data_IF_956439765883
#
_entry.id   IF_956439765883
#
_cell.length_a   1.000
_cell.length_b   1.000
_cell.length_c   1.000
_cell.angle_alpha   90.00
_cell.angle_beta   90.00
_cell.angle_gamma   90.00
#
_symmetry.space_group_name_H-M   'P 1'
#
loop_
_entity.id
_entity.type
_entity.pdbx_description
1 polymer ?
#
# COMPACT_ATOMS: atom_id res chain seq x y z
N UNK A 1 16.95 -49.08 15.73
CA UNK A 1 15.58 -48.63 16.41
C UNK A 1 14.94 -46.94 15.99
N UNK A 2 14.15 -46.86 15.65
CA UNK A 2 13.82 -45.32 15.44
C UNK A 2 12.66 -44.84 15.90
N UNK A 3 12.73 -43.46 17.44
CA UNK A 3 12.25 -42.99 17.99
C UNK A 3 11.71 -41.96 17.82
N UNK A 4 10.63 -41.32 17.78
CA UNK A 4 9.75 -40.47 18.02
C UNK A 4 9.12 -39.84 19.12
N UNK A 5 9.79 -38.90 19.62
CA UNK A 5 8.96 -38.16 20.98
C UNK A 5 8.85 -36.37 20.62
N UNK A 6 7.91 -35.80 20.78
CA UNK A 6 7.67 -34.31 20.46
C UNK A 6 8.65 -33.56 19.89
N UNK A 7 9.03 -33.32 18.34
CA UNK A 7 9.86 -32.67 18.24
C UNK A 7 11.02 -33.36 17.23
N UNK A 8 11.60 -34.52 17.82
CA UNK A 8 13.16 -34.88 17.84
C UNK A 8 12.94 -36.02 16.71
N UNK A 9 13.75 -36.52 16.13
CA UNK A 9 13.83 -37.80 15.71
C UNK A 9 15.20 -38.48 15.85
N UNK A 10 15.63 -39.70 16.63
CA UNK A 10 16.51 -40.43 16.67
C UNK A 10 16.78 -42.05 16.09
N UNK A 11 17.85 -41.87 16.04
CA UNK A 11 18.32 -43.33 16.10
C UNK A 11 19.18 -44.14 16.87
N UNK A 12 19.27 -44.94 16.99
CA UNK A 12 19.52 -45.42 18.02
C UNK A 12 20.83 -47.32 17.88
N UNK A 13 22.27 -47.57 17.55
CA UNK A 13 23.10 -48.65 16.89
C UNK A 13 23.45 -48.83 18.86
N UNK A 14 23.17 -49.87 19.07
CA UNK A 14 24.55 -50.73 19.94
C UNK A 14 25.51 -49.57 21.00
N UNK A 15 23.90 -49.20 21.45
CA UNK A 15 24.31 -48.55 22.75
C UNK A 15 24.96 -46.66 22.68
N UNK A 16 24.72 -46.35 21.43
CA UNK A 16 25.01 -45.18 21.24
C UNK A 16 23.54 -44.44 20.80
N UNK A 17 23.34 -42.97 20.89
CA UNK A 17 22.21 -42.55 20.38
C UNK A 17 22.10 -41.25 19.51
N UNK A 18 22.04 -40.98 18.51
CA UNK A 18 21.78 -40.19 17.98
C UNK A 18 20.10 -39.50 17.64
N UNK A 19 20.15 -38.33 18.56
CA UNK A 19 18.67 -37.18 18.51
C UNK A 19 19.03 -36.07 17.60
N UNK A 20 18.39 -35.99 16.85
CA UNK A 20 17.62 -34.62 16.40
C UNK A 20 16.97 -33.65 16.64
N UNK A 21 17.09 -32.61 16.59
CA UNK A 21 16.22 -31.82 17.56
C UNK A 21 15.85 -30.13 16.69
N UNK A 22 14.52 -30.04 16.32
CA UNK A 22 14.05 -29.15 15.57
C UNK A 22 13.45 -27.97 16.08
N UNK A 23 13.81 -27.17 16.61
CA UNK A 23 13.27 -25.72 17.07
C UNK A 23 12.63 -25.33 16.42
N UNK A 24 11.22 -24.87 16.53
CA UNK A 24 10.61 -23.96 15.50
C UNK A 24 9.84 -23.09 16.92
N UNK A 25 10.95 -21.91 17.18
CA UNK A 25 10.79 -20.80 18.11
C UNK A 25 9.87 -19.57 17.54
N UNK A 26 8.58 -18.86 17.60
CA UNK A 26 8.20 -17.95 17.43
C UNK A 26 8.02 -16.69 19.04
N UNK A 27 9.39 -15.94 18.44
CA UNK A 27 9.66 -14.94 19.47
C UNK A 27 8.35 -13.68 18.98
N UNK A 28 7.33 -13.92 19.65
CA UNK A 28 6.73 -12.34 20.05
C UNK A 28 7.59 -11.55 21.04
N UNK A 29 8.09 -10.59 20.37
CA UNK A 29 8.88 -8.93 21.31
C UNK A 29 6.93 -8.16 21.20
N UNK A 30 6.96 -8.28 23.22
CA UNK A 30 6.22 -7.54 23.49
C UNK A 30 6.58 -6.19 23.42
N UNK A 31 5.82 -5.25 22.47
CA UNK A 31 6.11 -3.52 21.99
C UNK A 31 6.16 -2.97 23.25
N UNK A 32 7.11 -2.42 23.92
CA UNK A 32 6.80 -1.33 25.07
C UNK A 32 5.88 -0.13 24.36
N UNK A 33 4.73 -0.38 24.77
CA UNK A 33 3.67 0.53 24.72
C UNK A 33 2.32 -0.46 25.61
N UNK A 34 2.49 -0.24 26.78
CA UNK A 34 1.21 -0.18 27.38
C UNK A 34 0.58 1.12 27.25
N UNK A 35 -0.59 1.27 26.42
CA UNK A 35 -1.71 1.58 26.65
C UNK A 35 -2.74 1.56 25.64
N UNK A 36 -3.88 0.80 25.94
CA UNK A 36 -5.43 0.69 25.78
C UNK A 36 -5.58 1.22 24.45
N UNK A 37 -5.95 0.20 23.52
CA UNK A 37 -7.32 0.04 22.90
C UNK A 37 -7.47 0.93 21.56
N UNK A 38 -6.46 0.38 20.77
CA UNK A 38 -6.35 0.55 19.09
C UNK A 38 -5.75 0.02 18.32
N UNK A 39 -5.77 -1.48 18.59
CA UNK A 39 -5.65 -2.88 17.85
C UNK A 39 -6.16 -2.69 16.37
N UNK A 40 -7.94 -2.74 16.44
CA UNK A 40 -8.43 -2.95 15.43
C UNK A 40 -8.62 -1.89 14.45
N UNK A 41 -8.16 -0.75 14.32
CA UNK A 41 -8.16 -0.01 13.67
C UNK A 41 -6.52 0.18 13.16
N UNK A 42 -5.79 -0.25 13.79
CA UNK A 42 -4.59 -0.38 13.03
C UNK A 42 -4.35 -1.37 12.16
N UNK A 43 -5.16 -2.92 12.50
CA UNK A 43 -4.74 -3.45 11.48
C UNK A 43 -5.93 -3.08 9.90
N UNK A 44 -7.27 -2.88 10.70
CA UNK A 44 -7.86 -2.40 9.29
C UNK A 44 -7.15 -1.75 8.33
N UNK A 45 -6.25 -0.63 8.62
CA UNK A 45 -5.43 0.18 7.96
C UNK A 45 -4.23 -0.59 7.37
N UNK A 46 -3.72 -1.55 8.08
CA UNK A 46 -2.80 -2.35 7.65
C UNK A 46 -3.10 -3.43 6.35
N UNK A 47 -4.37 -3.60 6.11
CA UNK A 47 -4.55 -4.13 5.30
C UNK A 47 -5.45 -3.60 4.30
N UNK A 48 -5.71 -2.43 4.21
CA UNK A 48 -6.07 -1.34 3.10
C UNK A 48 -4.73 -0.95 2.23
N UNK A 49 -3.59 -0.84 3.21
CA UNK A 49 -2.43 -0.63 2.27
C UNK A 49 -1.86 -1.84 1.27
N UNK A 50 -1.84 -2.89 1.63
CA UNK A 50 -0.74 -3.65 0.88
C UNK A 50 -2.13 -3.82 -0.73
N UNK A 51 -3.08 -3.43 -0.02
CA UNK A 51 -4.60 -3.34 -0.86
C UNK A 51 -3.91 -2.54 -2.44
N UNK A 52 -4.13 -1.32 -1.94
CA UNK A 52 -3.54 -0.53 -2.71
C UNK A 52 -2.56 -0.36 -3.70
N UNK A 53 -1.50 -0.52 -3.13
CA UNK A 53 -0.03 -1.12 -3.80
C UNK A 53 -0.35 -2.54 -5.20
N UNK A 54 -1.02 -3.57 -3.70
CA UNK A 54 -1.33 -4.38 -5.21
C UNK A 54 -2.15 -4.25 -6.44
N UNK A 55 -3.62 -3.37 -5.97
CA UNK A 55 -4.10 -3.23 -6.96
C UNK A 55 -3.95 -1.91 -8.30
N UNK A 56 -3.01 -1.12 -7.92
CA UNK A 56 -1.98 -0.38 -8.94
C UNK A 56 -1.11 -1.20 -9.94
N UNK A 57 -0.51 -2.25 -9.27
CA UNK A 57 0.75 -3.09 -9.51
C UNK A 57 -0.12 -3.89 -11.16
N UNK A 58 -1.03 -4.58 -10.31
CA UNK A 58 -2.54 -5.81 -11.02
C UNK A 58 -2.96 -4.91 -11.36
N UNK A 59 -3.24 -3.80 -12.00
CA UNK A 59 -3.94 -3.19 -12.56
C UNK A 59 -5.70 -3.34 -12.15
N UNK A 60 -5.90 -3.66 -11.15
CA UNK A 60 -7.49 -3.82 -10.91
C UNK A 60 -8.11 -2.78 -10.41
N UNK A 61 -8.47 -1.99 -11.70
CA UNK A 61 -9.09 -0.42 -11.65
C UNK A 61 -10.38 -0.41 -10.62
N UNK A 62 -11.00 -1.47 -10.59
CA UNK A 62 -12.69 -1.40 -9.94
C UNK A 62 -12.14 -1.42 -8.35
N UNK A 63 -11.27 -1.90 -8.34
CA UNK A 63 -10.98 -2.73 -6.30
C UNK A 63 -10.25 -1.19 -6.07
N UNK A 64 -9.15 -0.78 -6.96
CA UNK A 64 -8.29 0.47 -6.84
C UNK A 64 -9.25 1.51 -6.72
N UNK A 65 -10.30 1.69 -7.47
CA UNK A 65 -11.42 2.72 -7.35
C UNK A 65 -11.76 2.66 -5.95
N UNK A 66 -12.15 1.55 -5.68
CA UNK A 66 -13.66 1.19 -4.51
C UNK A 66 -11.92 1.07 -2.90
N UNK A 67 -10.66 0.75 -3.14
CA UNK A 67 -10.23 1.60 -2.21
C UNK A 67 -9.58 2.93 -2.13
N UNK A 68 -9.36 3.78 -2.90
CA UNK A 68 -9.18 4.98 -3.13
C UNK A 68 -10.26 5.90 -2.56
N UNK A 69 -11.44 5.39 -3.04
CA UNK A 69 -12.63 5.86 -2.41
C UNK A 69 -12.71 6.19 -0.96
N UNK A 70 -12.12 5.14 -0.22
CA UNK A 70 -11.77 5.17 1.20
C UNK A 70 -10.65 5.84 1.49
N UNK A 71 -9.77 5.96 1.44
CA UNK A 71 -8.91 6.84 1.30
C UNK A 71 -9.21 8.35 1.48
N UNK A 72 -8.83 9.26 2.58
CA UNK A 72 -9.46 10.41 2.91
C UNK A 72 -8.46 11.48 2.01
N UNK A 73 -9.28 12.39 1.32
CA UNK A 73 -8.47 13.17 0.88
C UNK A 73 -7.13 14.39 0.61
N UNK A 74 -7.32 14.32 2.62
CA UNK A 74 -5.81 14.47 3.01
C UNK A 74 -4.75 13.64 2.57
N UNK A 75 -5.03 11.96 2.72
CA UNK A 75 -4.10 11.66 2.22
C UNK A 75 -3.58 11.40 0.98
N UNK A 76 -4.31 11.73 0.11
CA UNK A 76 -4.76 11.74 -1.51
C UNK A 76 -3.45 12.64 -1.63
N UNK A 77 -4.14 14.27 -1.19
CA UNK A 77 -3.24 15.49 -1.29
C UNK A 77 -1.60 15.42 -1.15
N UNK A 78 -1.50 14.37 0.13
CA UNK A 78 -0.33 14.13 0.63
C UNK A 78 0.59 13.22 -0.69
N UNK A 79 -0.43 12.08 -0.81
CA UNK A 79 0.77 11.15 -1.74
C UNK A 79 0.97 12.32 -3.04
N UNK A 80 -0.12 12.60 -3.49
CA UNK A 80 0.17 13.97 -4.89
C UNK A 80 1.50 14.81 -4.50
N UNK A 81 1.41 15.75 -3.24
CA UNK A 81 2.92 16.10 -3.01
C UNK A 81 3.92 15.69 -3.04
N UNK A 82 4.54 14.35 -2.55
CA UNK A 82 5.02 13.79 -2.37
C UNK A 82 5.71 13.13 -3.98
N UNK A 83 4.30 12.43 -4.19
CA UNK A 83 4.89 12.07 -5.95
C UNK A 83 5.31 13.37 -6.67
N UNK A 84 4.74 14.11 -6.50
CA UNK A 84 4.91 15.47 -7.56
C UNK A 84 6.85 16.42 -7.11
N UNK A 85 7.24 15.88 -6.25
CA UNK A 85 7.97 16.57 -5.70
C UNK A 85 9.56 15.25 -5.94
N UNK A 86 9.05 13.81 -5.98
CA UNK A 86 10.01 12.59 -6.21
C UNK A 86 9.94 12.25 -7.69
N UNK A 87 8.66 12.18 -8.08
CA UNK A 87 8.62 11.59 -9.87
C UNK A 87 7.70 12.73 -10.78
N UNK A 88 8.32 13.72 -10.84
CA UNK A 88 7.32 14.83 -11.46
C UNK A 88 6.42 14.44 -12.65
N UNK A 89 7.56 13.44 -13.48
CA UNK A 89 7.44 13.60 -14.94
C UNK A 89 6.16 12.22 -14.29
N UNK A 90 6.18 11.64 -13.59
CA UNK A 90 4.84 10.51 -13.54
C UNK A 90 3.77 11.31 -12.74
N UNK A 91 3.69 12.45 -12.24
CA UNK A 91 2.80 13.40 -11.73
C UNK A 91 1.94 13.84 -12.65
N UNK A 92 2.77 14.40 -13.29
CA UNK A 92 2.16 14.93 -15.32
C UNK A 92 1.34 13.92 -15.55
N UNK A 93 1.42 12.45 -15.61
CA UNK A 93 0.45 12.05 -15.99
C UNK A 93 -0.75 11.12 -15.63
N UNK A 94 -1.11 11.76 -13.77
CA UNK A 94 -2.04 11.34 -13.89
C UNK A 94 -2.73 12.61 -13.58
N UNK A 95 -4.44 12.93 -13.90
CA UNK A 95 -5.27 13.71 -13.85
C UNK A 95 -4.94 14.88 -15.05
N UNK A 96 -4.23 14.00 -16.19
CA UNK A 96 -3.93 15.28 -16.94
C UNK A 96 -5.40 15.47 -17.92
N UNK A 97 -5.45 17.06 -17.79
CA UNK A 97 -6.48 17.63 -18.67
C UNK A 97 -6.59 17.57 -19.90
N UNK A 98 -7.70 17.57 -20.60
CA UNK A 98 -7.48 17.13 -22.24
C UNK A 98 -8.28 18.40 -22.56
N UNK A 99 -7.25 18.89 -24.20
CA UNK A 99 -8.21 19.74 -24.63
C UNK A 99 -9.62 19.14 -25.93
N UNK A 100 -10.74 19.62 -25.90
CA UNK A 100 -11.61 19.52 -27.31
C UNK A 100 -12.18 20.12 -28.37
N UNK A 101 -11.93 21.56 -28.05
CA UNK A 101 -11.35 22.39 -28.96
C UNK A 101 -11.28 22.34 -30.49
N UNK A 102 -11.78 23.16 -30.88
CA UNK A 102 -11.61 22.54 -32.40
C UNK A 102 -10.81 24.07 -33.00
N UNK A 103 -9.39 23.81 -33.01
CA UNK A 103 -8.92 24.84 -33.57
C UNK A 103 -8.35 26.24 -32.50
N UNK A 104 -7.95 25.58 -30.97
CA UNK A 104 -7.09 25.91 -30.02
C UNK A 104 -7.28 25.41 -29.05
N UNK A 105 -6.71 26.05 -28.08
CA UNK A 105 -5.94 24.92 -26.67
C UNK A 105 -7.04 25.92 -25.89
N UNK A 106 -8.39 24.43 -24.99
CA UNK A 106 -8.90 24.70 -23.83
C UNK A 106 -8.37 23.55 -23.54
N UNK A 107 -8.16 23.73 -22.35
CA UNK A 107 -7.57 22.51 -21.58
C UNK A 107 -8.96 22.54 -19.80
N UNK A 108 -9.25 21.00 -19.82
CA UNK A 108 -9.88 21.87 -18.18
C UNK A 108 -9.00 22.76 -17.32
N UNK A 109 -9.88 23.49 -16.54
CA UNK A 109 -8.80 24.11 -15.53
C UNK A 109 -9.48 23.72 -14.10
N UNK A 110 -8.18 23.31 -13.26
CA UNK A 110 -9.11 22.68 -11.98
C UNK A 110 -9.31 23.98 -11.15
N UNK A 111 -10.74 23.77 -10.49
CA UNK A 111 -11.32 24.72 -9.38
C UNK A 111 -11.84 23.70 -8.54
N UNK A 112 -13.02 24.47 -7.39
CA UNK A 112 -13.95 24.15 -6.72
C UNK A 112 -15.28 23.15 -7.00
N UNK A 113 -15.56 23.12 -8.32
CA UNK A 113 -16.68 22.95 -8.80
C UNK A 113 -16.35 22.69 -10.47
N UNK A 114 -16.93 21.89 -11.23
CA UNK A 114 -17.10 22.15 -12.23
C UNK A 114 -18.75 22.70 -13.00
N UNK A 115 -17.89 23.32 -14.02
CA UNK A 115 -19.11 24.35 -14.27
C UNK A 115 -20.06 23.96 -15.07
N UNK A 116 -21.88 24.48 -14.79
CA UNK A 116 -23.01 24.12 -15.36
C UNK A 116 -22.97 23.93 -16.57
N UNK A 117 -22.31 25.18 -17.55
CA UNK A 117 -22.28 25.80 -18.68
C UNK A 117 -21.13 25.35 -19.35
N UNK A 118 -20.58 24.52 -20.23
CA UNK A 118 -18.50 24.79 -20.55
C UNK A 118 -18.62 26.29 -22.18
N UNK A 119 -19.71 27.16 -22.07
CA UNK A 119 -19.18 27.76 -22.69
C UNK A 119 -18.93 29.04 -22.11
N UNK A 120 -17.59 29.29 -22.69
CA UNK A 120 -16.14 30.30 -21.85
C UNK A 120 -15.88 29.81 -21.02
N UNK A 121 -15.96 28.94 -20.25
CA UNK A 121 -15.74 28.09 -18.84
C UNK A 121 -15.25 26.93 -18.90
N UNK A 122 -13.70 26.92 -18.69
CA UNK A 122 -12.79 25.67 -18.79
C UNK A 122 -13.15 24.93 -17.03
N UNK A 123 -13.74 25.79 -16.33
CA UNK A 123 -13.59 25.29 -14.80
C UNK A 123 -13.87 23.90 -14.72
N UNK A 124 -13.28 22.75 -14.10
CA UNK A 124 -13.46 21.16 -13.72
C UNK A 124 -13.25 21.45 -12.72
N UNK A 125 -14.22 20.40 -11.85
CA UNK A 125 -13.29 19.85 -10.36
C UNK A 125 -13.70 18.05 -10.65
N UNK A 126 -13.37 17.61 -11.92
CA UNK A 126 -13.11 15.95 -11.81
C UNK A 126 -11.90 15.73 -12.85
N UNK A 127 -11.24 15.22 -12.07
CA UNK A 127 -9.93 14.48 -12.35
C UNK A 127 -9.69 14.19 -13.87
N UNK A 128 -8.90 14.84 -14.86
CA UNK A 128 -8.19 14.00 -16.44
C UNK A 128 -9.46 15.02 -17.38
N UNK A 129 -10.34 15.59 -16.80
CA UNK A 129 -11.87 16.46 -17.52
C UNK A 129 -11.35 17.11 -18.52
N UNK A 130 -12.16 17.09 -19.60
CA UNK A 130 -11.38 18.42 -20.02
C UNK A 130 -12.24 19.65 -20.27
N UNK A 131 -11.16 20.77 -20.91
CA UNK A 131 -11.92 22.21 -21.04
C UNK A 131 -13.29 22.53 -21.95
N UNK A 132 -13.70 23.97 -22.92
CA UNK A 132 -14.67 23.90 -23.40
C UNK A 132 -14.76 23.53 -24.72
N UNK A 133 -16.05 22.81 -25.05
CA UNK A 133 -16.20 22.90 -26.60
C UNK A 133 -16.01 23.88 -27.50
N UNK A 134 -15.68 24.45 -28.76
CA UNK A 134 -15.89 25.58 -29.41
C UNK A 134 -14.11 25.90 -29.53
N UNK A 135 -14.23 27.32 -30.61
CA UNK A 135 -13.24 27.53 -30.91
C UNK A 135 -13.18 29.17 -30.45
N UNK A 136 -12.86 29.41 -29.62
CA UNK A 136 -12.54 30.80 -28.65
C UNK A 136 -10.95 31.11 -28.27
N UNK A 137 -10.71 32.43 -28.85
CA UNK A 137 -8.77 32.74 -28.20
C UNK A 137 -8.62 32.44 -27.39
N UNK A 138 -9.59 32.73 -25.89
CA UNK A 138 -8.98 32.54 -24.56
C UNK A 138 -9.49 31.70 -23.75
N UNK A 139 -8.64 30.48 -24.29
CA UNK A 139 -9.38 28.98 -23.34
C UNK A 139 -7.87 29.52 -22.30
N UNK A 140 -7.91 28.28 -21.35
CA UNK A 140 -7.12 27.77 -20.78
C UNK A 140 -5.93 27.04 -21.31
N UNK A 141 -4.61 27.55 -21.71
CA UNK A 141 -3.86 27.61 -23.05
C UNK A 141 -2.78 25.82 -22.49
N UNK A 142 -2.98 25.53 -21.06
CA UNK A 142 -1.84 24.36 -20.84
C UNK A 142 -2.67 23.55 -19.65
N UNK A 143 -2.49 22.52 -20.26
CA UNK A 143 -2.77 20.85 -19.29
C UNK A 143 -2.26 21.24 -17.87
N UNK A 144 -2.98 20.93 -17.10
CA UNK A 144 -3.30 20.94 -15.92
C UNK A 144 -3.06 19.02 -14.91
N UNK A 145 -2.43 18.84 -14.03
CA UNK A 145 -2.06 17.71 -13.65
C UNK A 145 -2.47 17.75 -12.06
N UNK A 146 -1.96 16.30 -11.89
CA UNK A 146 -2.26 15.78 -10.27
C UNK A 146 -2.06 16.94 -8.97
N UNK A 147 -0.59 17.63 -9.72
CA UNK A 147 -0.56 19.02 -8.65
C UNK A 147 -1.37 20.10 -8.85
N UNK A 148 -2.06 20.30 -9.66
CA UNK A 148 -3.43 21.23 -9.58
C UNK A 148 -4.51 21.40 -9.77
N UNK A 149 -4.65 19.49 -9.62
CA UNK A 149 -5.46 19.10 -9.05
C UNK A 149 -5.98 18.96 -7.81
N UNK A 150 -4.84 18.76 -6.89
CA UNK A 150 -4.82 19.20 -5.49
C UNK A 150 -5.45 20.38 -5.40
N UNK A 151 -4.68 21.21 -5.69
CA UNK A 151 -4.72 22.59 -5.12
C UNK A 151 -5.56 23.61 -5.36
N UNK A 152 -6.13 23.39 -6.58
CA UNK A 152 -7.73 23.60 -7.42
C UNK A 152 -8.54 23.04 -6.89
N UNK A 153 -8.57 21.41 -6.81
CA UNK A 153 -10.03 20.89 -6.59
C UNK A 153 -9.90 20.60 -4.96
N UNK A 154 -8.60 20.16 -4.57
CA UNK A 154 -9.19 19.28 -3.54
C UNK A 154 -8.13 21.04 -2.18
N UNK A 155 -8.37 21.73 -3.01
CA UNK A 155 -7.92 23.12 -1.65
C UNK A 155 -6.35 22.30 -1.13
N UNK A 156 -5.92 21.70 -1.33
CA UNK A 156 -4.67 21.55 -0.45
C UNK A 156 -4.51 20.94 0.92
N UNK A 157 -5.90 21.27 1.47
CA UNK A 157 -6.28 20.19 2.87
C UNK A 157 -6.62 19.01 2.61
N UNK A 158 -7.49 18.66 1.37
CA UNK A 158 -8.46 17.66 1.06
C UNK A 158 -9.91 17.75 1.71
N UNK A 159 -9.95 18.89 1.90
CA UNK A 159 -11.59 19.50 2.42
C UNK A 159 -12.61 18.91 1.43
N UNK A 160 -12.30 19.20 0.23
CA UNK A 160 -13.55 18.82 -0.86
C UNK A 160 -13.29 18.37 -1.82
N UNK A 161 -14.02 17.57 -2.89
CA UNK A 161 -13.83 17.10 -4.06
C UNK A 161 -13.74 15.19 -3.85
N UNK A 162 -13.11 15.21 -2.71
CA UNK A 162 -12.85 13.75 -2.95
C UNK A 162 -13.56 12.73 -2.12
N UNK A 163 -14.30 11.74 -2.47
CA UNK A 163 -13.58 10.96 -4.12
C UNK A 163 -14.36 11.66 -4.58
N UNK A 164 -15.58 12.03 -4.43
CA UNK A 164 -16.50 12.58 -5.38
C UNK A 164 -16.30 13.98 -6.06
N UNK A 165 -16.07 14.42 -7.08
CA UNK A 165 -16.82 15.68 -7.69
C UNK A 165 -17.99 16.68 -7.69
N UNK A 166 -17.54 17.89 -7.94
CA UNK A 166 -18.72 19.05 -7.39
C UNK A 166 -19.29 19.64 -8.81
N UNK A 167 -20.17 19.67 -8.78
CA UNK A 167 -20.96 20.33 -10.13
C UNK A 167 -21.69 21.52 -9.94
N UNK A 168 -21.99 22.28 -10.73
CA UNK A 168 -23.08 23.35 -10.87
C UNK A 168 -24.34 23.11 -11.64
N UNK A 169 -25.03 23.17 -10.87
CA UNK A 169 -26.39 23.22 -11.72
C UNK A 169 -27.83 23.93 -11.10
N UNK A 170 -28.54 24.64 -11.87
CA UNK A 170 -29.00 25.59 -11.72
C UNK A 170 -28.63 26.89 -10.61
N UNK A 171 -27.52 26.88 -10.64
CA UNK A 171 -26.59 27.96 -10.66
C UNK A 171 -26.05 27.63 -8.50
N UNK A 172 -26.22 26.79 -8.73
CA UNK A 172 -26.33 25.73 -7.36
C UNK A 172 -24.83 24.95 -6.83
N UNK A 173 -24.18 24.57 -6.54
CA UNK A 173 -23.08 23.81 -6.27
C UNK A 173 -23.59 22.45 -5.70
N UNK A 174 -23.43 21.14 -6.23
CA UNK A 174 -23.74 19.98 -5.60
C UNK A 174 -22.82 18.93 -6.49
N UNK A 175 -23.03 17.58 -5.15
CA UNK A 175 -22.33 16.96 -5.67
C UNK A 175 -22.41 15.95 -7.15
N UNK A 176 -21.44 15.55 -7.81
CA UNK A 176 -21.69 14.96 -9.04
C UNK A 176 -22.45 13.66 -8.96
N UNK A 177 -23.69 13.64 -9.84
CA UNK A 177 -24.70 12.60 -9.10
C UNK A 177 -24.03 10.84 -9.57
N UNK A 178 -22.37 10.53 -10.38
CA UNK A 178 -21.56 9.47 -10.22
C UNK A 178 -21.05 9.66 -9.23
N UNK A 179 -21.06 9.01 -8.42
CA UNK A 179 -20.64 8.77 -6.92
C UNK A 179 -18.67 8.07 -7.05
N UNK A 180 -17.75 8.77 -6.39
CA UNK A 180 -16.43 8.01 -6.96
C UNK A 180 -16.23 8.69 -8.17
N UNK A 181 -16.38 9.13 -8.79
CA UNK A 181 -16.15 9.78 -10.03
C UNK A 181 -14.13 10.61 -10.27
N UNK A 182 -14.05 11.37 -9.20
CA UNK A 182 -12.43 11.44 -8.89
C UNK A 182 -11.85 10.07 -8.42
N UNK A 183 -12.28 9.59 -7.39
CA UNK A 183 -11.48 8.52 -7.19
C UNK A 183 -11.18 7.43 -8.53
N UNK A 184 -12.05 7.16 -9.72
CA UNK A 184 -12.10 6.20 -10.21
C UNK A 184 -11.00 6.95 -11.79
N UNK A 185 -11.22 8.00 -11.13
CA UNK A 185 -10.43 8.96 -13.01
C UNK A 185 -9.19 8.51 -12.46
N UNK A 186 -8.66 9.11 -10.97
CA UNK A 186 -7.35 8.64 -10.53
C UNK A 186 -7.24 6.99 -10.76
N UNK A 187 -7.67 6.04 -10.53
CA UNK A 187 -7.35 4.77 -10.54
C UNK A 187 -7.14 4.35 -12.22
N UNK A 188 -8.06 5.02 -12.73
CA UNK A 188 -7.98 4.64 -14.45
C UNK A 188 -6.02 5.12 -14.60
N UNK A 189 -5.74 6.47 -14.73
CA UNK A 189 -4.83 6.73 -14.71
C UNK A 189 -3.71 6.00 -13.94
N UNK A 190 -3.61 5.58 -12.80
CA UNK A 190 -2.70 4.62 -12.04
C UNK A 190 -2.73 3.46 -13.18
N UNK A 191 -3.64 2.68 -13.76
CA UNK A 191 -3.42 1.68 -13.65
C UNK A 191 -2.80 1.52 -15.52
N UNK A 192 -2.97 2.55 -16.00
CA UNK A 192 -2.51 2.97 -17.23
C UNK A 192 -0.78 3.31 -17.52
N UNK A 193 -0.38 3.24 -16.18
CA UNK A 193 1.33 3.73 -16.08
C UNK A 193 1.90 2.50 -16.34
N UNK A 194 3.15 2.38 -16.62
CA UNK A 194 3.98 1.44 -17.49
C UNK A 194 4.52 0.76 -16.06
N UNK A 195 4.76 -0.49 -16.14
CA UNK A 195 5.02 -1.19 -15.10
C UNK A 195 6.21 -1.03 -14.00
N UNK A 196 7.17 -0.22 -14.30
CA UNK A 196 8.12 0.67 -13.30
C UNK A 196 7.44 1.81 -12.69
N UNK A 197 6.45 2.52 -13.34
CA UNK A 197 5.67 4.06 -12.92
C UNK A 197 5.19 3.31 -11.67
N UNK A 198 4.32 2.03 -12.27
CA UNK A 198 3.31 1.43 -11.32
C UNK A 198 3.96 0.75 -10.11
N UNK A 199 5.02 0.19 -9.91
CA UNK A 199 5.67 -0.34 -8.81
C UNK A 199 6.52 1.34 -7.91
N UNK A 200 6.45 2.35 -8.85
CA UNK A 200 7.22 3.66 -7.97
C UNK A 200 5.64 4.40 -7.38
N UNK A 201 4.35 4.25 -7.72
CA UNK A 201 3.63 4.97 -7.41
C UNK A 201 2.63 4.32 -5.89
N UNK A 202 2.99 2.58 -6.48
CA UNK A 202 2.27 1.55 -5.38
C UNK A 202 3.48 1.57 -4.11
N UNK A 203 4.60 1.92 -4.28
CA UNK A 203 5.18 2.11 -3.02
C UNK A 203 5.10 3.33 -2.36
N UNK A 204 4.69 4.23 -3.51
CA UNK A 204 4.88 5.73 -2.65
C UNK A 204 3.37 5.88 -2.10
N UNK A 205 1.97 5.38 -2.40
CA UNK A 205 1.14 5.47 -2.00
C UNK A 205 1.16 4.32 -0.81
N UNK A 206 1.85 3.27 -0.76
CA UNK A 206 2.18 2.37 0.62
C UNK A 206 2.89 3.51 1.95
N UNK A 207 3.91 4.44 1.40
CA UNK A 207 4.31 5.00 2.24
C UNK A 207 3.42 5.97 2.98
N UNK A 208 2.80 6.74 1.74
CA UNK A 208 1.93 7.94 2.07
C UNK A 208 0.64 8.03 2.42
N UNK A 209 -0.26 7.09 2.49
CA UNK A 209 -1.44 6.69 2.33
C UNK A 209 -1.12 5.63 3.97
N UNK A 210 -0.74 5.15 4.16
CA UNK A 210 -0.59 4.23 5.18
C UNK A 210 0.34 4.72 6.36
N UNK A 211 0.65 5.79 6.46
CA UNK A 211 1.90 5.93 7.27
C UNK A 211 3.05 5.00 7.48
N UNK A 212 4.30 4.48 6.21
CA UNK A 212 5.62 4.40 6.08
C UNK A 212 6.19 4.75 7.05
N UNK A 213 6.30 4.02 8.78
CA UNK A 213 7.12 4.12 9.85
C UNK A 213 7.67 2.52 8.65
N UNK A 214 8.77 2.24 8.75
CA UNK A 214 9.09 1.02 8.10
C UNK A 214 9.02 0.21 9.76
N UNK A 215 8.27 -0.49 10.00
CA UNK A 215 8.23 -1.71 10.60
C UNK A 215 9.39 -2.21 10.93
N UNK A 216 9.83 -2.12 11.85
CA UNK A 216 11.46 -3.21 11.77
C UNK A 216 10.93 -4.60 12.23
N UNK A 217 11.02 -5.49 11.34
CA UNK A 217 11.03 -6.83 10.84
C UNK A 217 10.32 -7.45 12.58
N UNK A 218 9.35 -7.70 12.78
CA UNK A 218 8.75 -8.21 13.82
C UNK A 218 8.65 -9.18 14.06
N UNK A 219 9.49 -10.39 13.42
CA UNK A 219 9.24 -11.34 13.55
C UNK A 219 10.54 -12.03 12.94
N UNK A 220 11.49 -12.58 13.11
CA UNK A 220 13.28 -13.37 13.01
C UNK A 220 12.74 -14.44 13.01
N UNK A 221 12.31 -15.15 11.87
CA UNK A 221 12.14 -16.97 12.27
C UNK A 221 13.72 -17.91 12.20
N UNK A 222 13.66 -17.91 13.59
CA UNK A 222 15.39 -18.81 13.45
C UNK A 222 14.56 -19.99 13.19
N UNK A 223 15.20 -20.82 12.34
CA UNK A 223 15.19 -21.88 12.48
C UNK A 223 16.57 -22.76 12.95
N UNK A 224 16.66 -23.06 14.49
CA UNK A 224 17.51 -24.25 14.80
C UNK A 224 17.65 -25.42 14.68
N UNK A 225 18.35 -26.15 14.39
CA UNK A 225 19.34 -27.55 14.16
C UNK A 225 19.83 -27.57 15.70
N UNK A 226 19.40 -28.49 16.48
CA UNK A 226 20.48 -29.50 17.44
C UNK A 226 20.87 -30.41 17.35
N UNK A 227 21.84 -31.28 16.95
CA UNK A 227 22.51 -32.44 17.06
C UNK A 227 23.39 -33.06 18.01
N UNK A 228 22.26 -34.25 18.69
CA UNK A 228 22.83 -34.93 20.03
C UNK A 228 23.39 -35.59 19.81
N UNK A 229 24.64 -36.03 20.15
CA UNK A 229 25.66 -37.35 20.34
C UNK A 229 25.31 -37.84 21.97
N UNK A 230 24.77 -38.92 22.19
CA UNK A 230 24.96 -39.46 23.21
C UNK A 230 25.15 -40.68 23.66
N UNK A 231 25.46 -41.10 24.94
CA UNK A 231 26.20 -42.75 25.50
C UNK A 231 25.57 -43.54 26.30
N UNK A 232 24.64 -44.01 26.30
CA UNK A 232 24.62 -45.15 28.18
C UNK A 232 26.01 -45.88 28.46
N UNK A 233 26.72 -45.09 29.23
CA UNK A 233 27.75 -45.68 30.08
C UNK A 233 27.21 -46.29 30.87
N UNK A 234 27.63 -47.90 30.68
CA UNK A 234 26.86 -49.50 31.26
C UNK A 234 28.24 -49.71 32.51
N UNK A 235 27.91 -49.10 33.35
CA UNK A 235 28.90 -49.36 34.33
C UNK A 235 27.69 -50.76 35.08
N UNK A 236 28.76 -51.59 35.47
CA UNK A 236 27.93 -52.77 36.05
C UNK A 236 27.98 -52.67 37.22
N UNK A 237 26.73 -52.83 37.70
CA UNK A 237 26.71 -52.87 39.51
C UNK A 237 25.38 -51.74 39.72
N UNK A 238 25.01 -50.39 39.11
CA UNK A 238 24.25 -49.71 39.61
C UNK A 238 23.05 -49.75 38.51
N UNK A 239 21.67 -49.60 39.51
CA UNK A 239 20.26 -50.27 39.10
C UNK A 239 19.79 -48.22 38.34
N UNK A 240 21.02 -47.59 37.73
CA UNK A 240 20.58 -46.57 37.06
C UNK A 240 21.61 -46.42 36.14
N UNK A 241 21.10 -46.18 34.49
CA UNK A 241 22.50 -45.75 33.55
C UNK A 241 22.72 -44.39 33.70
N UNK A 242 23.68 -43.90 33.97
CA UNK A 242 24.41 -42.62 33.66
C UNK A 242 24.44 -42.66 32.55
N UNK A 243 23.72 -41.39 32.19
CA UNK A 243 23.33 -40.96 30.39
C UNK A 243 24.61 -39.77 29.86
N UNK A 244 25.49 -39.62 29.33
CA UNK A 244 26.21 -38.20 28.75
C UNK A 244 26.09 -37.98 27.15
N UNK A 245 25.63 -37.05 27.08
CA UNK A 245 25.19 -35.90 25.77
C UNK A 245 26.51 -35.03 25.31
N UNK A 246 27.01 -34.94 23.87
CA UNK A 246 27.58 -34.01 23.89
C UNK A 246 26.60 -33.68 22.10
N UNK A 247 26.16 -32.16 22.05
CA UNK A 247 25.93 -31.32 21.24
C UNK A 247 26.50 -30.37 20.38
N UNK A 248 26.22 -30.90 19.21
CA UNK A 248 26.31 -29.50 18.22
C UNK A 248 25.34 -28.35 17.59
N UNK A 249 24.89 -27.62 17.62
CA UNK A 249 23.98 -26.45 17.41
C UNK A 249 23.92 -25.69 15.96
N UNK A 250 23.23 -25.32 15.09
CA UNK A 250 23.69 -24.30 14.69
C UNK A 250 22.16 -23.63 14.00
N UNK A 251 22.28 -22.44 14.38
CA UNK A 251 20.82 -21.33 14.36
C UNK A 251 21.35 -20.61 12.61
N UNK A 252 20.11 -20.67 11.84
CA UNK A 252 19.56 -19.57 10.97
C UNK A 252 19.08 -18.44 11.10
N UNK A 253 19.20 -17.52 11.04
CA UNK A 253 18.18 -16.71 11.29
C UNK A 253 17.95 -16.00 9.81
N UNK A 254 16.46 -15.25 9.25
CA UNK A 254 16.15 -14.91 8.26
C UNK A 254 15.67 -13.49 8.54
#
# INVERSE_FOLDING_TARGET
MLVAMEGSVGYGIGGARVELEIGYERFKTKGIRDSGSKEDEADTVYLLAKELAYYVVTGQTDKLTAALAKTSGKDIVQFAKTLGISHDKISKKICKTKSVASGGNSYGKYTASTAETRTGDDSTSLCGDSGRTGSHSSGNGSEQHLGDFVTGTLKEDGSENWPTSTVTKGGKKEKAEKTNDNAEAVAKDLTKLTHDEKTIVAGLLAKTIEGGEVVEIRAVSSTSVMVNACYDLLSEGLGVVPYACVGLGGIKGA
#
